data_IF_050187253547
#
_entry.id   IF_050187253547
#
_cell.length_a   1.000
_cell.length_b   1.000
_cell.length_c   1.000
_cell.angle_alpha   90.00
_cell.angle_beta   90.00
_cell.angle_gamma   90.00
#
_symmetry.space_group_name_H-M   'P 1'
#
loop_
_entity.id
_entity.type
_entity.pdbx_description
1 polymer ?
#
# COMPACT_ATOMS: atom_id res chain seq x y z
N UNK A 1 19.61 13.70 0.40
CA UNK A 1 19.51 13.20 2.22
C UNK A 1 18.11 13.32 2.04
N UNK A 2 17.12 12.31 2.29
CA UNK A 2 15.99 11.44 2.53
C UNK A 2 15.73 10.92 3.83
N UNK A 3 15.53 12.49 4.61
CA UNK A 3 14.67 11.98 5.82
C UNK A 3 13.83 10.90 5.97
N UNK A 4 14.19 10.11 7.12
CA UNK A 4 13.07 8.95 7.29
C UNK A 4 11.73 10.29 7.55
N UNK A 5 11.13 8.85 6.69
CA UNK A 5 9.32 9.30 6.88
C UNK A 5 8.81 9.78 8.37
N UNK A 6 8.68 10.53 8.77
CA UNK A 6 8.12 11.00 10.30
C UNK A 6 6.66 10.60 10.07
N UNK A 7 6.17 10.02 10.98
CA UNK A 7 4.99 9.42 11.27
C UNK A 7 4.35 10.36 11.67
N UNK A 8 2.95 11.54 11.08
CA UNK A 8 2.64 12.42 11.79
C UNK A 8 2.20 12.55 13.18
N UNK A 9 2.83 13.29 14.01
CA UNK A 9 2.84 13.35 15.48
C UNK A 9 1.26 13.82 15.88
N UNK A 10 0.28 13.40 15.22
CA UNK A 10 -1.10 13.60 14.86
C UNK A 10 -1.21 12.04 14.41
N UNK A 11 -1.98 11.05 15.21
CA UNK A 11 -2.57 9.89 14.78
C UNK A 11 -3.12 9.59 13.83
N UNK A 12 -3.56 8.48 13.23
CA UNK A 12 -3.82 8.58 11.36
C UNK A 12 -5.32 9.61 11.25
N UNK A 13 -5.23 10.52 10.64
CA UNK A 13 -6.13 10.86 9.88
C UNK A 13 -8.11 9.87 10.34
N UNK A 14 -8.97 10.89 10.59
CA UNK A 14 -10.45 10.09 10.96
C UNK A 14 -10.71 8.80 9.96
N UNK A 15 -10.84 9.62 8.94
CA UNK A 15 -10.92 8.53 7.68
C UNK A 15 -9.91 7.27 7.60
N UNK A 16 -9.01 7.47 8.16
CA UNK A 16 -8.15 5.55 7.68
C UNK A 16 -8.28 5.24 9.13
N UNK A 17 -8.35 5.98 10.37
CA UNK A 17 -8.86 5.41 11.63
C UNK A 17 -10.21 4.77 11.18
N UNK A 18 -11.31 5.34 11.10
CA UNK A 18 -12.37 4.59 10.67
C UNK A 18 -12.38 3.14 9.48
N UNK A 19 -11.78 3.41 8.57
CA UNK A 19 -11.11 1.88 7.86
C UNK A 19 -10.48 0.99 8.37
N UNK A 20 -9.65 1.17 9.46
CA UNK A 20 -9.20 0.41 10.87
C UNK A 20 -10.37 -0.26 11.01
N UNK A 21 -11.20 0.37 11.38
CA UNK A 21 -12.36 -0.45 12.47
C UNK A 21 -13.01 -1.77 11.32
N UNK A 22 -13.13 -2.63 11.77
CA UNK A 22 -13.45 -4.11 10.64
C UNK A 22 -12.56 -4.22 9.70
N UNK A 23 -11.76 -4.23 9.55
CA UNK A 23 -10.61 -4.56 8.95
C UNK A 23 -10.09 -5.74 9.01
N UNK A 24 -9.94 -6.79 8.05
CA UNK A 24 -8.73 -7.81 8.27
C UNK A 24 -7.75 -7.27 9.30
N UNK A 25 -6.68 -8.37 9.64
CA UNK A 25 -5.60 -8.04 10.71
C UNK A 25 -4.93 -7.13 9.73
N UNK A 26 -4.48 -8.00 8.18
CA UNK A 26 -3.72 -7.33 7.29
C UNK A 26 -3.76 -6.04 6.84
N UNK A 27 -5.31 -6.02 6.68
CA UNK A 27 -5.95 -4.75 6.33
C UNK A 27 -5.70 -3.19 7.10
N UNK A 28 -5.92 -3.75 8.68
CA UNK A 28 -5.54 -3.03 9.54
C UNK A 28 -4.17 -2.54 9.44
N UNK A 29 -2.57 -3.50 8.94
CA UNK A 29 -1.91 -3.29 9.07
C UNK A 29 -1.24 -2.20 7.35
N UNK A 30 -2.00 -2.59 6.86
CA UNK A 30 -1.86 -1.73 5.48
C UNK A 30 -2.13 -0.50 5.38
N UNK A 31 -3.31 -0.07 6.36
CA UNK A 31 -4.16 1.38 6.69
C UNK A 31 -3.38 2.05 7.80
N UNK A 32 -2.73 1.01 8.47
CA UNK A 32 -1.88 1.96 9.51
C UNK A 32 -0.44 2.49 8.82
N UNK A 33 0.07 1.54 7.87
CA UNK A 33 1.41 1.94 7.40
C UNK A 33 1.05 3.47 6.00
N UNK A 34 -0.34 3.09 5.23
CA UNK A 34 -1.07 4.05 4.71
C UNK A 34 -0.90 5.62 5.72
N UNK A 35 -1.74 5.75 6.56
CA UNK A 35 -1.50 6.82 7.70
C UNK A 35 -0.62 7.54 7.46
N UNK A 36 0.73 6.96 7.66
CA UNK A 36 2.38 7.64 7.84
C UNK A 36 2.57 8.35 6.30
N UNK A 37 1.64 7.85 5.83
CA UNK A 37 1.80 8.72 4.44
C UNK A 37 0.99 8.14 3.22
N UNK A 38 0.01 9.64 4.00
CA UNK A 38 -1.35 9.60 3.09
C UNK A 38 -1.41 10.15 1.44
N UNK A 39 -0.44 11.31 1.33
CA UNK A 39 -0.36 11.91 -0.16
C UNK A 39 0.62 10.85 -1.18
N UNK A 40 1.59 9.73 -0.68
CA UNK A 40 1.97 8.48 -1.50
C UNK A 40 1.06 7.59 -2.15
N UNK A 41 1.83 7.18 -3.12
CA UNK A 41 1.30 5.85 -3.25
C UNK A 41 1.90 4.37 -2.52
N UNK A 42 1.32 3.73 -1.83
CA UNK A 42 1.75 2.95 -0.77
C UNK A 42 2.34 1.30 -1.75
N UNK A 43 3.14 0.86 -1.86
CA UNK A 43 4.34 -0.09 -2.24
C UNK A 43 4.08 -0.86 -0.98
N UNK A 44 3.03 -1.61 -0.71
CA UNK A 44 3.12 -2.15 0.67
C UNK A 44 3.93 -4.07 0.06
N UNK A 45 4.80 -4.32 0.39
CA UNK A 45 5.02 -5.86 0.24
C UNK A 45 4.71 -6.97 0.85
N UNK A 46 4.04 -7.77 -0.49
CA UNK A 46 3.66 -9.02 0.14
C UNK A 46 4.27 -9.89 -0.73
N UNK A 47 5.15 -11.05 -0.21
CA UNK A 47 5.48 -12.19 -0.76
C UNK A 47 6.69 -11.50 -2.17
N UNK A 48 6.04 -11.66 -3.52
CA UNK A 48 6.71 -11.59 -4.45
C UNK A 48 6.01 -10.05 -4.74
N UNK A 49 5.47 -9.94 -4.99
CA UNK A 49 4.60 -8.99 -5.45
C UNK A 49 4.63 -7.52 -4.27
N UNK A 50 4.47 -5.88 -4.79
CA UNK A 50 4.22 -4.93 -4.52
C UNK A 50 2.79 -4.86 -4.77
N UNK A 51 2.03 -4.91 -3.37
CA UNK A 51 0.44 -4.80 -3.77
C UNK A 51 -0.01 -3.22 -3.07
N UNK A 52 -0.79 -2.83 -3.95
CA UNK A 52 -1.68 -1.25 -3.31
C UNK A 52 -3.02 -1.53 -3.80
N UNK A 53 -3.51 -1.16 -2.86
CA UNK A 53 -5.08 -0.99 -1.86
C UNK A 53 -6.19 0.21 -2.88
N UNK A 54 -7.43 0.48 -2.62
CA UNK A 54 -7.98 1.65 -2.85
C UNK A 54 -7.41 2.37 -3.80
N UNK A 55 -7.49 3.59 -3.26
CA UNK A 55 -6.92 4.81 -3.94
C UNK A 55 -5.79 4.38 -5.07
N UNK A 56 -4.40 4.11 -4.35
CA UNK A 56 -3.22 3.86 -4.95
C UNK A 56 -3.41 2.83 -6.05
N UNK A 57 -4.09 1.80 -5.47
CA UNK A 57 -4.24 0.75 -6.74
C UNK A 57 -5.08 1.48 -8.00
N UNK A 58 -6.47 1.98 -7.92
CA UNK A 58 -6.81 3.03 -9.07
C UNK A 58 -5.91 3.56 -9.53
N UNK A 59 -5.27 4.67 -9.02
CA UNK A 59 -3.84 5.45 -9.62
C UNK A 59 -2.98 4.69 -10.35
N UNK A 60 -2.12 3.53 -9.23
CA UNK A 60 -1.27 2.48 -10.16
C UNK A 60 -2.08 1.78 -11.23
N UNK A 61 -2.90 1.59 -11.82
CA UNK A 61 -3.70 1.09 -12.49
C UNK A 61 -3.66 1.77 -14.12
N UNK A 62 -4.30 2.81 -13.33
CA UNK A 62 -4.12 3.55 -14.41
C UNK A 62 -3.08 4.60 -15.06
N UNK A 63 -2.39 4.62 -13.97
CA UNK A 63 -0.89 5.55 -14.51
C UNK A 63 -0.06 3.93 -15.21
N UNK A 64 0.24 3.29 -14.24
CA UNK A 64 0.97 1.97 -15.01
C UNK A 64 0.55 1.42 -15.77
N UNK A 65 -0.38 1.31 -16.59
CA UNK A 65 -1.37 0.51 -17.33
C UNK A 65 -1.13 -1.02 -16.90
N UNK A 66 -1.21 -1.49 -15.29
CA UNK A 66 -1.08 -2.63 -14.91
C UNK A 66 -2.65 -2.93 -14.79
N UNK A 67 -3.13 -4.33 -14.32
CA UNK A 67 -4.67 -4.71 -14.21
C UNK A 67 -4.96 -4.35 -12.91
N UNK A 68 -5.99 -3.78 -12.66
CA UNK A 68 -6.64 -3.37 -11.40
C UNK A 68 -7.65 -4.76 -11.29
N UNK A 69 -7.56 -4.95 -10.20
CA UNK A 69 -8.33 -6.34 -9.68
C UNK A 69 -8.95 -5.76 -7.95
N UNK A 70 -9.42 -6.64 -7.60
CA UNK A 70 -10.46 -6.50 -6.28
C UNK A 70 -10.01 -7.87 -5.29
N UNK A 71 -9.59 -7.19 -3.65
CA UNK A 71 -9.63 -8.64 -3.19
C UNK A 71 -10.32 -8.48 -2.07
N UNK A 72 -11.47 -9.44 -2.17
CA UNK A 72 -12.80 -9.30 -1.16
C UNK A 72 -13.29 -7.98 -0.55
N UNK A 73 -14.11 -7.68 0.76
CA UNK A 73 -14.93 -6.78 0.63
C UNK A 73 -14.19 -6.37 1.74
N UNK A 74 -14.48 -4.75 1.92
CA UNK A 74 -13.99 -3.87 3.22
C UNK A 74 -15.22 -2.88 3.40
N UNK A 75 -15.83 -2.52 4.93
CA UNK A 75 -17.15 -2.17 4.94
C UNK A 75 -18.32 -2.43 4.03
N UNK A 76 -18.46 -3.69 3.46
CA UNK A 76 -19.49 -3.76 2.21
C UNK A 76 -18.81 -3.89 1.22
N UNK A 77 -17.89 -2.99 0.59
CA UNK A 77 -17.41 -2.51 -0.27
C UNK A 77 -16.15 -3.50 -1.40
N UNK A 78 -16.42 -3.49 -2.62
CA UNK A 78 -14.97 -4.50 -3.04
C UNK A 78 -13.55 -3.63 -2.96
N UNK A 79 -12.65 -4.40 -2.21
CA UNK A 79 -10.86 -3.55 -2.19
C UNK A 79 -10.85 -3.74 -3.44
N UNK A 80 -10.49 -2.38 -3.76
CA UNK A 80 -9.94 -2.30 -5.62
C UNK A 80 -8.34 -2.53 -5.24
N UNK A 81 -8.20 -3.49 -5.94
CA UNK A 81 -6.20 -3.88 -5.68
C UNK A 81 -5.02 -4.06 -7.17
N UNK A 82 -4.25 -3.22 -6.99
CA UNK A 82 -3.39 -3.94 -8.29
C UNK A 82 -1.86 -4.24 -7.75
N UNK A 83 -1.30 -4.72 -8.68
CA UNK A 83 0.08 -5.35 -7.87
C UNK A 83 1.55 -5.36 -8.90
N UNK A 84 2.46 -4.97 -8.54
CA UNK A 84 3.40 -5.12 -8.70
C UNK A 84 4.80 -6.00 -8.77
N UNK A 85 5.14 -6.98 -9.52
CA UNK A 85 6.37 -8.03 -9.67
C UNK A 85 7.38 -7.02 -8.49
N UNK A 86 7.90 -7.76 -7.35
CA UNK A 86 8.83 -6.72 -6.91
C UNK A 86 10.23 -7.26 -7.88
N UNK A 87 10.67 -7.72 -8.73
CA UNK A 87 11.96 -7.91 -9.72
C UNK A 87 11.83 -6.72 -10.33
N UNK A 88 10.66 -6.34 -11.17
CA UNK A 88 10.27 -5.27 -11.36
C UNK A 88 10.09 -4.17 -11.20
N UNK A 89 9.88 -3.82 -9.49
CA UNK A 89 9.45 -2.45 -9.07
C UNK A 89 10.23 -1.27 -9.54
N UNK A 90 11.65 -1.13 -9.60
CA UNK A 90 12.48 0.09 -10.22
C UNK A 90 12.11 0.18 -11.17
N UNK A 91 11.05 0.01 -12.30
CA UNK A 91 11.08 0.45 -13.88
C UNK A 91 9.80 1.21 -13.36
N UNK A 92 8.92 0.24 -12.40
CA UNK A 92 7.31 1.32 -12.50
C UNK A 92 7.54 2.32 -11.36
N UNK A 93 8.50 2.40 -10.55
CA UNK A 93 9.10 3.48 -9.71
C UNK A 93 9.46 4.50 -10.13
N UNK A 94 10.54 4.34 -11.24
CA UNK A 94 10.60 5.58 -11.82
C UNK A 94 9.42 6.01 -13.53
N UNK A 95 8.54 5.43 -13.42
CA UNK A 95 7.24 5.65 -14.17
C UNK A 95 6.47 6.70 -13.33
N UNK A 96 6.42 5.97 -11.73
CA UNK A 96 5.41 6.69 -11.15
C UNK A 96 6.00 8.34 -10.88
N UNK A 97 7.74 8.23 -10.20
CA UNK A 97 8.28 9.35 -10.34
C UNK A 97 7.83 10.18 -11.16
N UNK A 98 8.51 10.24 -12.69
CA UNK A 98 8.38 10.69 -13.67
C UNK A 98 7.10 11.44 -14.22
N UNK A 99 5.79 11.13 -13.82
CA UNK A 99 4.41 11.15 -13.46
C UNK A 99 4.23 12.21 -12.46
N UNK A 100 4.94 12.52 -11.14
CA UNK A 100 5.01 13.77 -10.17
C UNK A 100 4.84 12.70 -8.99
N UNK A 101 3.74 11.56 -9.07
CA UNK A 101 3.84 11.25 -7.82
C UNK A 101 4.33 10.16 -6.88
N UNK A 102 4.62 10.69 -5.91
CA UNK A 102 5.12 10.19 -4.22
C UNK A 102 4.43 9.03 -3.88
N UNK A 103 5.87 8.11 -4.13
CA UNK A 103 5.69 6.56 -4.08
C UNK A 103 6.48 6.31 -2.39
N UNK A 104 5.88 5.74 -1.35
CA UNK A 104 6.57 5.08 -0.62
C UNK A 104 6.64 3.25 -0.64
N UNK A 105 7.61 3.25 -0.01
CA UNK A 105 7.93 1.90 0.09
C UNK A 105 7.86 1.01 1.56
N UNK A 106 6.82 -0.19 2.07
CA UNK A 106 6.56 -0.59 3.13
C UNK A 106 7.30 -2.56 2.57
N UNK A 107 8.09 -2.52 3.50
CA UNK A 107 9.02 -3.84 3.39
C UNK A 107 8.38 -4.44 4.84
N UNK A 108 8.47 -5.48 4.32
CA UNK A 108 8.23 -6.94 5.42
C UNK A 108 9.32 -7.08 6.12
N UNK A 109 9.23 -6.36 7.40
CA UNK A 109 11.28 -6.99 7.73
C UNK A 109 10.98 -8.21 9.01
N UNK A 110 9.81 -8.96 8.54
CA UNK A 110 9.38 -10.37 9.03
C UNK A 110 9.69 -11.41 7.90
N UNK A 111 10.38 -12.94 8.43
CA UNK A 111 9.95 -13.76 7.59
C UNK A 111 8.77 -14.52 6.97
N UNK A 112 8.10 -14.44 5.71
CA UNK A 112 6.84 -15.17 5.65
C UNK A 112 6.68 -16.42 6.55
N UNK A 113 7.15 -17.13 6.75
CA UNK A 113 7.39 -18.41 7.35
C UNK A 113 7.12 -18.41 8.55
N UNK A 114 7.74 -17.35 9.50
CA UNK A 114 7.79 -17.11 10.87
C UNK A 114 5.89 -16.55 11.47
N UNK A 115 5.07 -15.65 10.27
CA UNK A 115 4.16 -14.91 10.66
C UNK A 115 2.80 -15.87 10.09
N UNK A 116 3.51 -16.90 9.50
CA UNK A 116 1.75 -17.80 9.32
C UNK A 116 2.08 -18.58 10.73
N UNK A 117 2.41 -18.88 11.56
CA UNK A 117 2.83 -19.69 12.58
C UNK A 117 2.31 -19.11 13.51
N UNK A 118 1.74 -18.20 13.65
CA UNK A 118 0.89 -17.66 15.10
C UNK A 118 -0.53 -16.83 14.78
#
# INVERSE_FOLDING_TARGET
MNAPAKFPDNGPPPEIAAAIEGATPFMAQYLTAKAGQTDAILFFRMGDFYELFFKDAEVAAAALGITLTKRGKHQGEDIPMAGVPVHAMEGYLALLIRMGHNVAICEQLEDPAEAKKR
#
